data_IF_504191637914
#
_entry.id   IF_504191637914
#
_cell.length_a   1.000
_cell.length_b   1.000
_cell.length_c   1.000
_cell.angle_alpha   90.00
_cell.angle_beta   90.00
_cell.angle_gamma   90.00
#
_symmetry.space_group_name_H-M   'P 1'
#
loop_
_entity.id
_entity.type
_entity.pdbx_description
1 polymer ?
#
# COMPACT_ATOMS: atom_id res chain seq x y z
N UNK A 1 30.92 17.22 -23.62
CA UNK A 1 29.90 16.79 -23.41
C UNK A 1 29.30 17.37 -22.38
N UNK A 2 27.76 18.41 -22.21
CA UNK A 2 27.44 18.59 -20.47
C UNK A 2 27.67 18.16 -19.95
N UNK A 3 27.86 18.62 -18.95
CA UNK A 3 27.11 18.23 -17.34
C UNK A 3 25.96 18.05 -17.21
N UNK A 4 24.64 18.29 -18.38
CA UNK A 4 23.34 17.66 -18.11
C UNK A 4 22.91 16.37 -17.25
N UNK A 5 22.28 16.08 -16.26
CA UNK A 5 21.81 15.11 -16.04
C UNK A 5 20.47 14.96 -16.47
N UNK A 6 19.49 14.39 -16.85
CA UNK A 6 18.18 14.67 -16.46
C UNK A 6 17.70 14.19 -14.81
N UNK A 7 17.10 15.43 -15.09
CA UNK A 7 16.08 15.12 -13.26
C UNK A 7 15.63 13.86 -12.87
N UNK A 8 16.31 12.99 -12.20
CA UNK A 8 15.24 11.87 -11.43
C UNK A 8 14.14 11.54 -11.12
N UNK A 9 13.57 11.24 -11.79
CA UNK A 9 11.89 10.93 -10.99
C UNK A 9 11.53 9.45 -10.55
N UNK A 10 11.29 9.12 -9.41
CA UNK A 10 10.99 7.92 -8.69
C UNK A 10 9.15 7.53 -9.37
N UNK A 11 9.14 6.67 -9.54
CA UNK A 11 8.49 5.22 -10.38
C UNK A 11 8.34 3.70 -9.25
N UNK A 12 9.13 3.92 -7.96
CA UNK A 12 9.13 3.15 -6.79
C UNK A 12 7.40 3.02 -6.37
N UNK A 13 7.28 1.48 -6.02
CA UNK A 13 6.10 1.41 -4.76
C UNK A 13 6.33 2.02 -3.54
N UNK A 14 7.15 3.18 -3.65
CA UNK A 14 7.47 3.44 -2.23
C UNK A 14 8.83 3.75 -2.37
N UNK A 15 9.56 4.88 -1.18
CA UNK A 15 8.59 5.61 -0.90
C UNK A 15 7.95 6.19 -3.08
N UNK A 16 6.76 6.81 -2.59
CA UNK A 16 6.57 7.81 -3.54
C UNK A 16 6.96 9.41 -3.65
N UNK A 17 6.50 10.04 -4.75
CA UNK A 17 6.65 11.69 -4.47
C UNK A 17 5.83 12.03 -3.73
N UNK A 18 6.53 13.12 -2.67
CA UNK A 18 6.02 13.93 -1.91
C UNK A 18 5.18 15.17 -2.58
N UNK A 19 3.93 15.86 -2.26
CA UNK A 19 3.47 16.83 -2.39
C UNK A 19 4.10 18.05 -1.91
N UNK A 20 4.27 19.13 -2.89
CA UNK A 20 5.22 20.53 -2.34
C UNK A 20 4.59 20.41 -1.40
N UNK A 21 3.08 21.02 -0.87
CA UNK A 21 2.42 21.40 0.21
C UNK A 21 2.88 20.68 1.51
N UNK A 22 2.78 19.04 1.23
CA UNK A 22 3.51 18.09 2.08
C UNK A 22 4.66 18.62 2.95
N UNK A 23 5.58 18.48 1.99
CA UNK A 23 6.98 18.69 1.79
C UNK A 23 7.24 20.24 2.67
N UNK A 24 6.40 21.09 2.47
CA UNK A 24 6.40 22.34 3.41
C UNK A 24 6.06 22.47 4.35
N UNK A 25 4.94 21.92 5.06
CA UNK A 25 4.48 21.63 6.62
C UNK A 25 5.36 21.09 6.75
N UNK A 26 6.33 20.22 6.60
CA UNK A 26 7.26 19.52 7.16
C UNK A 26 7.86 20.40 7.87
N UNK A 27 8.41 21.22 7.19
CA UNK A 27 9.32 22.56 7.58
C UNK A 27 8.93 23.42 8.32
N UNK A 28 7.91 23.15 9.17
CA UNK A 28 7.31 24.61 9.98
C UNK A 28 7.86 24.44 10.99
N UNK A 29 7.79 25.49 12.10
CA UNK A 29 8.85 25.91 13.30
C UNK A 29 8.35 24.55 14.16
N UNK A 30 9.08 24.12 14.75
CA UNK A 30 9.24 23.12 15.97
C UNK A 30 8.33 23.74 17.11
N UNK A 31 7.69 22.83 17.59
CA UNK A 31 6.36 23.15 18.96
C UNK A 31 6.72 22.22 20.11
N UNK A 32 6.58 22.03 21.16
CA UNK A 32 6.38 21.47 22.02
C UNK A 32 4.89 20.53 22.07
N UNK A 33 5.44 19.49 22.26
CA UNK A 33 4.61 18.46 21.53
C UNK A 33 3.82 17.74 22.98
N UNK A 34 3.69 18.59 24.18
CA UNK A 34 2.91 18.49 25.29
C UNK A 34 2.28 20.24 25.30
N UNK A 35 2.45 20.68 24.17
CA UNK A 35 2.37 22.64 24.33
C UNK A 35 0.40 22.27 23.66
N UNK A 36 0.18 23.78 24.10
CA UNK A 36 -1.12 24.21 23.02
C UNK A 36 -1.29 24.46 21.86
N UNK A 37 0.02 23.91 21.13
CA UNK A 37 -0.13 24.38 19.59
C UNK A 37 -0.45 22.87 18.96
N UNK A 38 -0.01 21.70 19.57
CA UNK A 38 0.67 20.62 19.26
C UNK A 38 -0.40 19.26 19.54
N UNK A 39 -0.97 19.70 20.81
CA UNK A 39 -2.31 18.97 20.71
C UNK A 39 -3.34 18.30 20.37
N UNK A 40 -4.02 19.80 19.73
CA UNK A 40 -5.63 20.06 19.12
C UNK A 40 -4.99 19.74 18.20
N UNK A 41 -3.79 19.68 17.12
CA UNK A 41 -3.55 19.15 15.81
C UNK A 41 -3.36 17.83 15.97
N UNK A 42 -2.80 17.08 17.01
CA UNK A 42 -2.59 15.63 17.19
C UNK A 42 -4.04 14.73 17.16
N UNK A 43 -5.19 15.44 18.04
CA UNK A 43 -6.37 15.33 18.69
C UNK A 43 -7.23 14.94 16.90
N UNK A 44 -7.05 16.65 16.26
CA UNK A 44 -7.51 16.14 15.20
C UNK A 44 -7.11 15.48 13.94
N UNK A 45 -6.01 15.13 13.43
CA UNK A 45 -5.14 13.95 13.03
C UNK A 45 -5.67 13.04 13.55
N UNK A 46 -5.74 12.32 14.67
CA UNK A 46 -6.32 11.26 15.21
C UNK A 46 -8.02 10.97 15.00
N UNK A 47 -8.76 11.81 14.90
CA UNK A 47 -10.46 11.99 14.53
C UNK A 47 -10.32 11.55 13.06
N UNK A 48 -9.40 12.38 12.24
CA UNK A 48 -9.65 12.20 10.46
C UNK A 48 -8.77 11.16 10.06
N UNK A 49 -8.04 10.31 11.17
CA UNK A 49 -7.75 8.31 10.54
C UNK A 49 -8.69 7.92 10.91
N UNK A 50 -9.00 8.00 12.39
CA UNK A 50 -10.50 7.06 12.42
C UNK A 50 -11.18 6.76 11.43
N UNK A 51 -11.90 8.13 10.96
CA UNK A 51 -12.61 8.35 9.88
C UNK A 51 -12.39 7.68 8.45
N UNK A 52 -11.01 7.92 8.17
CA UNK A 52 -10.36 7.36 7.14
C UNK A 52 -10.22 5.96 7.09
N UNK A 53 -9.78 5.10 8.31
CA UNK A 53 -9.84 4.16 8.33
C UNK A 53 -11.28 3.34 8.80
N UNK A 54 -12.26 4.07 8.65
CA UNK A 54 -13.47 3.53 9.46
C UNK A 54 -13.68 2.28 10.37
N UNK A 55 -13.26 3.33 11.43
CA UNK A 55 -13.12 2.35 12.97
C UNK A 55 -13.56 3.09 14.12
N UNK A 56 -14.27 2.68 14.69
CA UNK A 56 -14.76 3.04 16.25
C UNK A 56 -14.08 2.94 16.99
N UNK A 57 -12.78 2.00 16.81
CA UNK A 57 -11.45 1.81 17.35
C UNK A 57 -10.38 3.17 17.47
N UNK A 58 -9.24 2.75 17.78
CA UNK A 58 -7.76 3.91 17.63
C UNK A 58 -7.16 3.56 16.06
N UNK A 59 -6.57 4.72 16.09
CA UNK A 59 -5.38 4.54 15.31
C UNK A 59 -4.27 5.42 15.51
N UNK A 60 -3.21 4.40 16.05
CA UNK A 60 -1.81 4.41 17.03
C UNK A 60 -0.75 5.25 15.85
N UNK A 61 -0.19 6.55 15.93
CA UNK A 61 0.58 7.02 14.63
C UNK A 61 1.64 6.65 15.36
N UNK A 62 2.89 5.62 15.05
CA UNK A 62 4.08 5.51 15.30
C UNK A 62 5.23 6.30 14.56
N UNK A 63 6.58 6.86 15.13
CA UNK A 63 7.38 7.23 14.94
C UNK A 63 8.55 5.93 14.02
N UNK A 64 7.58 5.48 12.91
CA UNK A 64 8.81 3.96 12.30
C UNK A 64 8.47 3.83 11.23
N UNK A 65 8.61 2.98 10.50
CA UNK A 65 8.34 2.41 9.34
C UNK A 65 7.21 1.59 9.36
N UNK A 66 6.52 1.04 8.29
CA UNK A 66 5.48 -0.14 8.18
C UNK A 66 5.77 -1.37 8.83
N UNK A 67 7.65 -1.85 8.45
CA UNK A 67 7.73 -2.54 9.26
C UNK A 67 7.82 -2.77 10.38
N UNK A 68 8.21 -1.95 11.21
CA UNK A 68 8.20 -1.51 12.70
C UNK A 68 6.17 -1.95 13.02
N UNK A 69 5.21 -1.40 12.53
CA UNK A 69 4.30 -1.32 12.74
C UNK A 69 3.62 -2.63 12.31
N UNK A 70 4.25 -3.39 11.54
CA UNK A 70 3.77 -4.40 12.14
C UNK A 70 3.94 -5.59 12.71
N UNK A 71 5.40 -5.15 13.25
CA UNK A 71 5.72 -5.51 14.73
C UNK A 71 5.36 -5.25 15.70
N UNK A 72 4.71 -3.92 15.90
CA UNK A 72 3.66 -3.32 17.13
C UNK A 72 2.23 -4.42 16.70
N UNK A 73 1.97 -4.14 15.68
CA UNK A 73 0.96 -5.17 15.77
C UNK A 73 0.94 -6.59 16.29
N UNK A 74 2.04 -7.17 15.99
CA UNK A 74 2.18 -8.42 16.64
C UNK A 74 1.85 -8.98 17.82
N UNK A 75 2.99 -7.89 18.52
CA UNK A 75 3.35 -7.94 19.92
C UNK A 75 2.38 -7.57 20.88
N UNK A 76 1.54 -6.58 20.11
CA UNK A 76 0.26 -6.21 20.71
C UNK A 76 -0.74 -6.99 20.57
N UNK A 77 -0.86 -7.47 19.63
CA UNK A 77 -2.46 -8.20 19.85
C UNK A 77 -2.52 -9.71 20.36
N UNK A 78 -1.46 -10.23 20.28
CA UNK A 78 -1.03 -11.57 20.49
C UNK A 78 -0.04 -12.17 21.75
N UNK A 79 -0.77 -13.07 22.76
CA UNK A 79 0.56 -13.46 23.59
C UNK A 79 1.27 -13.98 23.32
N UNK A 80 2.48 -13.90 23.91
CA UNK A 80 3.68 -14.78 23.93
C UNK A 80 3.48 -16.14 23.20
N UNK A 81 4.16 -17.00 22.21
CA UNK A 81 4.37 -17.83 21.49
C UNK A 81 2.89 -18.30 20.93
N UNK A 82 1.82 -17.77 20.82
CA UNK A 82 0.66 -17.56 20.10
C UNK A 82 0.84 -18.40 18.76
N UNK A 83 -0.21 -18.98 18.07
CA UNK A 83 -0.12 -19.50 16.85
C UNK A 83 -0.74 -18.54 15.74
N UNK A 84 -0.22 -18.21 15.10
CA UNK A 84 -0.66 -18.02 14.06
C UNK A 84 -0.44 -18.71 12.57
N UNK A 85 -1.70 -17.95 11.79
CA UNK A 85 -1.78 -18.44 10.47
C UNK A 85 -1.41 -17.01 9.54
N UNK A 86 -0.14 -17.15 8.45
CA UNK A 86 0.05 -15.81 7.72
C UNK A 86 -0.03 -16.51 6.14
N UNK A 87 -1.07 -16.02 5.49
CA UNK A 87 -0.87 -16.06 4.17
C UNK A 87 0.24 -15.37 3.08
N UNK A 88 1.00 -16.06 2.94
CA UNK A 88 1.74 -15.84 1.85
C UNK A 88 1.73 -15.58 0.52
N UNK A 89 1.20 -14.80 0.11
CA UNK A 89 1.05 -14.52 -1.27
C UNK A 89 2.13 -13.82 -2.07
N UNK A 90 3.86 -13.34 -1.28
CA UNK A 90 4.81 -12.59 -2.10
C UNK A 90 6.11 -12.48 -1.14
N UNK A 91 6.84 -11.19 -1.28
CA UNK A 91 7.70 -11.21 -0.14
C UNK A 91 7.61 -10.71 0.90
N UNK A 92 5.97 -9.53 0.50
CA UNK A 92 5.86 -8.93 2.01
C UNK A 92 5.20 -9.76 3.01
N UNK A 93 4.11 -10.56 2.86
CA UNK A 93 3.44 -11.72 3.41
C UNK A 93 4.65 -12.68 3.99
N UNK A 94 5.26 -13.00 3.55
CA UNK A 94 6.68 -13.86 3.58
C UNK A 94 7.57 -13.15 4.89
N UNK A 95 7.62 -11.74 4.30
CA UNK A 95 8.37 -10.76 5.48
C UNK A 95 7.54 -10.63 6.91
N UNK A 96 6.38 -10.66 6.71
CA UNK A 96 5.63 -10.68 8.16
C UNK A 96 5.74 -12.08 9.35
N UNK A 97 5.91 -13.27 8.16
CA UNK A 97 5.91 -14.54 9.13
C UNK A 97 7.37 -14.26 9.28
N UNK A 98 8.12 -14.52 8.38
CA UNK A 98 9.67 -14.09 8.98
C UNK A 98 9.62 -13.47 10.05
N UNK A 99 8.97 -12.39 10.82
CA UNK A 99 9.00 -11.92 11.48
C UNK A 99 8.17 -11.95 12.87
N UNK A 100 7.11 -12.62 12.55
CA UNK A 100 6.45 -13.08 13.70
C UNK A 100 7.29 -14.12 14.06
N UNK A 101 7.77 -14.85 13.75
CA UNK A 101 8.76 -16.04 13.90
C UNK A 101 9.49 -15.65 14.39
N UNK A 102 10.09 -15.27 14.26
CA UNK A 102 11.75 -14.07 14.53
C UNK A 102 11.43 -13.72 16.24
N UNK A 103 9.92 -13.10 16.14
CA UNK A 103 9.12 -12.85 17.68
C UNK A 103 9.17 -13.81 18.74
N UNK A 104 9.16 -15.23 18.07
CA UNK A 104 8.41 -16.21 18.91
C UNK A 104 7.27 -16.78 18.96
N UNK A 105 7.00 -16.12 17.99
CA UNK A 105 5.30 -16.48 17.60
C UNK A 105 5.52 -17.71 17.13
N UNK A 106 4.28 -18.98 17.00
CA UNK A 106 4.56 -20.36 16.47
C UNK A 106 3.34 -19.68 14.81
N UNK A 107 4.34 -19.60 13.75
CA UNK A 107 3.71 -19.48 12.55
C UNK A 107 3.46 -20.71 11.34
N UNK A 108 2.18 -20.70 11.33
CA UNK A 108 1.39 -21.53 9.86
C UNK A 108 1.53 -20.72 8.67
N UNK A 109 2.46 -21.25 7.63
CA UNK A 109 2.05 -20.24 6.20
C UNK A 109 1.26 -21.07 5.46
N UNK A 110 0.27 -20.33 4.69
CA UNK A 110 -0.45 -20.55 4.06
C UNK A 110 0.23 -19.92 2.97
N UNK A 111 0.66 -20.77 1.88
CA UNK A 111 1.57 -20.57 0.69
C UNK A 111 0.32 -20.14 -0.46
N UNK A 112 0.50 -19.08 -1.39
CA UNK A 112 -0.14 -18.97 -2.33
C UNK A 112 0.76 -18.66 -3.69
N UNK A 113 0.59 -18.93 -5.13
CA UNK A 113 1.82 -18.76 -5.91
C UNK A 113 1.82 -17.24 -6.11
N UNK A 114 3.11 -17.00 -6.05
CA UNK A 114 3.22 -15.58 -6.21
C UNK A 114 2.92 -15.10 -7.93
N UNK A 115 1.81 -14.08 -7.46
CA UNK A 115 1.52 -13.38 -9.18
C UNK A 115 -0.31 -13.83 -9.14
N UNK A 116 -0.57 -14.80 -7.75
CA UNK A 116 -2.09 -14.92 -7.84
C UNK A 116 -2.56 -14.53 -6.70
N UNK A 117 -4.01 -14.37 -6.31
CA UNK A 117 -4.69 -13.82 -5.13
C UNK A 117 -4.89 -15.03 -4.58
N UNK A 118 -4.97 -14.64 -3.12
CA UNK A 118 -5.47 -16.10 -2.19
C UNK A 118 -6.93 -16.18 -2.07
N UNK A 119 -7.17 -17.86 -2.56
CA UNK A 119 -8.71 -18.06 -2.52
C UNK A 119 -9.52 -18.10 -0.85
N UNK A 120 -10.24 -17.17 -0.83
CA UNK A 120 -11.07 -17.24 0.29
C UNK A 120 -11.35 -18.41 1.03
N UNK A 121 -11.57 -19.43 0.28
CA UNK A 121 -12.25 -21.05 0.69
C UNK A 121 -10.95 -21.50 1.29
N UNK A 122 -9.47 -21.18 0.83
CA UNK A 122 -8.41 -22.28 1.08
C UNK A 122 -7.99 -21.80 2.08
N UNK A 123 -7.95 -19.92 2.58
CA UNK A 123 -7.60 -19.39 3.47
C UNK A 123 -8.29 -19.89 4.94
N UNK A 124 -9.77 -19.84 4.99
CA UNK A 124 -10.72 -20.28 5.59
C UNK A 124 -10.84 -22.01 6.26
N UNK A 125 -10.46 -22.91 4.96
CA UNK A 125 -9.85 -24.39 5.07
C UNK A 125 -8.57 -24.21 6.08
N UNK A 126 -7.82 -23.40 6.23
CA UNK A 126 -6.18 -23.83 6.53
C UNK A 126 -6.76 -22.92 8.04
N UNK A 127 -7.58 -21.61 8.35
CA UNK A 127 -7.57 -21.08 9.30
C UNK A 127 -8.52 -22.26 10.65
N UNK A 128 -9.48 -23.33 9.95
CA UNK A 128 -10.38 -24.25 10.93
C UNK A 128 -9.27 -24.98 11.60
N UNK A 129 -7.91 -25.40 11.15
CA UNK A 129 -6.99 -26.81 10.88
C UNK A 129 -6.62 -26.33 12.90
N UNK A 130 -6.45 -25.27 12.86
CA UNK A 130 -5.98 -25.55 14.56
C UNK A 130 -6.48 -23.80 15.26
N UNK A 131 -6.40 -23.55 16.60
CA UNK A 131 -6.72 -22.54 17.39
C UNK A 131 -5.62 -21.31 17.02
N UNK A 132 -5.84 -20.79 15.75
CA UNK A 132 -5.20 -19.69 15.73
C UNK A 132 -5.54 -18.77 17.05
N UNK A 133 -4.56 -17.63 16.70
CA UNK A 133 -5.13 -16.52 17.45
C UNK A 133 -5.03 -15.36 16.80
N UNK A 134 -4.84 -15.47 15.45
CA UNK A 134 -4.71 -14.57 14.46
C UNK A 134 -4.23 -15.21 13.10
N UNK A 135 -4.90 -14.72 12.17
CA UNK A 135 -4.90 -14.47 10.54
C UNK A 135 -4.51 -13.65 9.84
N UNK A 136 -3.55 -13.53 9.20
CA UNK A 136 -2.36 -12.39 8.58
C UNK A 136 -2.27 -12.74 7.74
N UNK A 137 -2.31 -10.89 6.51
CA UNK A 137 -2.17 -11.41 5.66
C UNK A 137 -1.68 -9.84 4.93
N UNK A 138 -1.36 -9.39 3.64
CA UNK A 138 -0.71 -8.62 2.98
C UNK A 138 -1.97 -7.74 2.02
N UNK A 139 -2.71 -7.39 2.00
CA UNK A 139 -3.90 -6.93 1.60
C UNK A 139 -3.40 -6.72 0.13
N UNK A 140 -2.45 -5.39 -0.29
CA UNK A 140 -1.66 -5.23 -1.60
C UNK A 140 0.05 -5.89 -1.71
N UNK A 141 -0.12 -7.05 -2.46
CA UNK A 141 1.24 -7.39 -2.78
C UNK A 141 2.24 -6.74 -3.53
N UNK A 142 3.07 -5.88 -2.75
CA UNK A 142 4.04 -5.03 -3.73
C UNK A 142 5.01 -5.89 -4.56
N UNK A 143 5.26 -7.47 -3.91
CA UNK A 143 6.40 -7.56 -4.69
C UNK A 143 5.60 -8.66 -6.18
N UNK A 144 4.20 -8.58 -6.22
CA UNK A 144 3.59 -9.57 -7.19
C UNK A 144 2.83 -8.51 -7.88
N UNK A 145 2.49 -7.32 -7.48
CA UNK A 145 1.34 -6.89 -8.10
C UNK A 145 -0.14 -7.37 -8.03
N UNK A 146 -0.57 -8.14 -7.09
CA UNK A 146 -1.49 -8.08 -6.42
C UNK A 146 -2.04 -7.69 -5.69
N UNK A 147 -3.53 -7.75 -5.74
CA UNK A 147 -4.54 -7.20 -4.68
C UNK A 147 -5.32 -8.44 -3.71
N UNK A 148 -5.30 -8.60 -2.71
CA UNK A 148 -5.74 -9.29 -1.99
C UNK A 148 -7.51 -8.94 -1.94
N UNK A 149 -8.39 -10.07 -2.27
CA UNK A 149 -10.02 -9.64 -1.63
C UNK A 149 -10.24 -9.48 -0.13
N UNK A 150 -9.60 -8.65 0.49
CA UNK A 150 -9.61 -8.84 1.60
C UNK A 150 -11.00 -9.04 2.30
N UNK A 151 -12.08 -8.51 1.71
CA UNK A 151 -13.86 -8.58 2.19
C UNK A 151 -13.67 -10.06 2.26
N UNK A 152 -13.75 -10.60 1.50
CA UNK A 152 -14.24 -12.27 1.47
C UNK A 152 -13.18 -12.96 2.04
N UNK A 153 -11.66 -12.53 1.87
CA UNK A 153 -10.69 -13.34 3.30
C UNK A 153 -11.15 -13.17 4.86
N UNK A 154 -11.63 -11.41 4.95
CA UNK A 154 -11.57 -11.58 6.22
C UNK A 154 -13.51 -12.23 6.82
N UNK A 155 -14.28 -12.38 5.77
CA UNK A 155 -15.76 -12.95 5.82
C UNK A 155 -15.50 -14.64 6.32
N UNK A 156 -14.99 -15.21 5.54
CA UNK A 156 -14.03 -16.26 5.56
C UNK A 156 -13.50 -16.98 6.57
N UNK A 157 -12.13 -15.78 6.78
CA UNK A 157 -11.99 -16.57 8.44
C UNK A 157 -12.49 -16.06 9.43
N UNK A 158 -13.41 -15.17 9.21
CA UNK A 158 -14.64 -14.77 10.64
C UNK A 158 -15.95 -16.29 10.54
N UNK A 159 -15.70 -16.59 9.65
CA UNK A 159 -16.99 -17.62 9.91
C UNK A 159 -16.01 -19.22 10.23
N UNK A 160 -14.90 -19.56 9.64
CA UNK A 160 -14.20 -20.53 9.78
C UNK A 160 -13.73 -20.64 11.53
N UNK A 161 -12.70 -19.07 11.43
CA UNK A 161 -12.19 -19.55 12.88
C UNK A 161 -12.45 -18.11 14.34
N UNK A 162 -13.83 -18.15 14.29
CA UNK A 162 -14.36 -16.13 15.04
C UNK A 162 -13.66 -15.83 16.25
N UNK A 163 -12.77 -16.79 16.48
CA UNK A 163 -12.17 -16.17 17.61
C UNK A 163 -10.53 -15.66 17.81
N UNK A 164 -10.16 -16.07 16.14
CA UNK A 164 -8.73 -15.41 15.50
C UNK A 164 -9.21 -13.80 15.47
N UNK A 165 -8.22 -12.98 15.41
CA UNK A 165 -8.24 -11.68 14.75
C UNK A 165 -7.80 -11.61 13.61
N UNK A 166 -8.55 -10.68 13.15
CA UNK A 166 -7.84 -10.46 11.51
C UNK A 166 -6.80 -9.35 11.13
N UNK A 167 -5.44 -9.57 10.88
CA UNK A 167 -4.64 -8.77 11.15
C UNK A 167 -4.30 -8.24 9.66
N UNK A 168 -4.18 -7.12 9.06
CA UNK A 168 -3.86 -6.74 7.50
C UNK A 168 -2.85 -5.90 7.00
N UNK A 169 -1.73 -6.25 6.87
CA UNK A 169 -0.75 -5.30 6.16
C UNK A 169 -1.77 -4.51 4.77
N UNK A 170 -1.85 -3.41 5.12
CA UNK A 170 -2.15 -2.13 3.80
C UNK A 170 -1.35 -1.49 3.68
N UNK A 171 0.15 -1.33 3.51
CA UNK A 171 1.01 -0.29 3.72
C UNK A 171 1.03 -0.24 2.30
N UNK A 172 0.88 -0.80 1.35
CA UNK A 172 0.80 -0.25 0.07
C UNK A 172 -0.35 -0.09 -0.91
N UNK A 173 -1.58 -0.86 0.17
CA UNK A 173 -3.02 -0.85 -0.48
C UNK A 173 -3.69 1.22 -0.05
N UNK A 174 -3.72 0.80 1.20
CA UNK A 174 -4.57 2.02 1.69
C UNK A 174 -3.36 3.34 1.93
N UNK A 175 -4.53 5.05 1.93
CA UNK A 175 -5.88 4.84 1.47
C UNK A 175 -6.37 5.07 -0.23
N UNK A 176 -5.04 4.40 -1.00
CA UNK A 176 -5.25 3.99 -2.43
C UNK A 176 -6.59 2.95 -2.93
N UNK A 177 -6.71 1.93 -1.66
CA UNK A 177 -7.44 1.20 -2.08
C UNK A 177 -8.65 1.47 -0.76
N UNK A 178 -9.78 1.31 -0.41
CA UNK A 178 -10.95 1.60 0.14
C UNK A 178 -10.67 0.23 1.23
N UNK A 179 -10.96 0.15 2.05
CA UNK A 179 -11.15 -0.59 3.56
C UNK A 179 -11.69 -0.32 4.63
N UNK A 180 -13.19 -0.32 4.83
CA UNK A 180 -13.79 -0.09 6.35
C UNK A 180 -13.44 -1.23 7.02
N UNK A 181 -12.68 -1.11 7.75
CA UNK A 181 -12.09 -2.09 8.90
C UNK A 181 -13.53 -2.69 9.78
N UNK A 182 -13.99 -2.11 10.20
CA UNK A 182 -14.83 -2.48 11.23
C UNK A 182 -16.01 -3.14 10.55
N UNK A 183 -16.48 -2.70 8.84
CA UNK A 183 -17.55 -3.14 8.29
C UNK A 183 -16.88 -4.38 7.69
N UNK A 184 -15.81 -4.42 7.31
CA UNK A 184 -15.43 -6.03 6.53
C UNK A 184 -14.75 -7.01 7.97
N UNK A 185 -14.75 -6.62 9.24
CA UNK A 185 -14.41 -7.57 9.92
C UNK A 185 -13.14 -7.43 10.60
N UNK A 186 -12.23 -6.68 10.37
CA UNK A 186 -10.67 -6.56 10.08
C UNK A 186 -10.52 -5.72 11.73
N UNK A 187 -9.87 -6.62 12.46
CA UNK A 187 -9.53 -6.09 13.81
C UNK A 187 -7.97 -5.23 13.81
N UNK A 188 -7.28 -5.47 13.00
CA UNK A 188 -6.36 -4.59 13.09
C UNK A 188 -5.71 -4.35 11.17
N UNK A 189 -5.32 -3.00 11.42
CA UNK A 189 -4.69 -2.31 9.91
C UNK A 189 -3.37 -1.79 9.99
N UNK A 190 -2.45 -2.19 9.00
CA UNK A 190 -0.70 -1.48 9.47
C UNK A 190 -0.50 -0.80 8.16
N UNK A 191 -0.25 0.16 7.77
CA UNK A 191 0.08 1.35 6.91
C UNK A 191 1.16 2.28 7.24
N UNK A 192 1.87 2.52 6.40
CA UNK A 192 2.96 3.29 6.21
C UNK A 192 3.20 4.81 5.47
N UNK A 193 3.36 5.94 5.88
CA UNK A 193 3.87 7.27 5.33
C UNK A 193 3.97 7.33 4.22
N UNK A 194 4.77 6.74 3.89
CA UNK A 194 5.40 6.90 2.68
C UNK A 194 5.12 6.30 1.08
N UNK A 195 3.72 5.42 1.23
CA UNK A 195 3.08 5.00 -0.17
C UNK A 195 1.83 6.12 -0.07
N UNK A 196 0.92 5.15 -0.31
CA UNK A 196 -0.76 6.60 -0.76
C UNK A 196 -0.94 7.85 0.33
N UNK A 197 -0.47 7.27 1.37
CA UNK A 197 0.02 8.66 2.50
C UNK A 197 0.47 10.03 1.60
N UNK A 198 1.31 9.66 1.08
CA UNK A 198 2.06 10.57 0.17
C UNK A 198 2.83 11.54 1.41
N UNK A 199 3.84 10.57 2.10
CA UNK A 199 4.49 11.42 2.75
C UNK A 199 5.55 11.08 3.18
N UNK A 200 6.85 12.01 3.31
CA UNK A 200 8.18 11.14 3.50
C UNK A 200 7.97 9.78 4.64
N UNK A 201 8.91 8.75 4.39
CA UNK A 201 9.24 7.47 5.15
C UNK A 201 9.49 7.72 6.44
N UNK A 202 8.88 7.45 7.63
CA UNK A 202 8.96 7.67 9.03
C UNK A 202 7.55 7.58 9.77
N UNK A 203 6.54 7.44 9.54
CA UNK A 203 5.36 7.33 10.30
C UNK A 203 4.92 5.88 9.46
N UNK A 204 4.48 4.77 10.89
CA UNK A 204 3.22 4.28 10.68
C UNK A 204 2.21 3.88 11.60
N UNK A 205 1.05 3.60 10.64
CA UNK A 205 -0.27 3.44 11.12
C UNK A 205 -0.68 2.54 11.71
N UNK A 206 -0.71 2.53 13.16
CA UNK A 206 -1.67 0.87 13.40
C UNK A 206 -3.27 0.70 13.72
N UNK A 207 -4.42 0.77 13.22
CA UNK A 207 -5.58 1.04 13.23
C UNK A 207 -6.08 -0.48 14.36
N UNK A 208 -6.79 -0.37 15.06
CA UNK A 208 -7.36 -0.93 15.89
C UNK A 208 -8.64 -1.04 16.10
N UNK A 209 -9.13 -2.18 16.15
CA UNK A 209 -10.90 -1.92 16.04
C UNK A 209 -11.32 -2.46 17.25
N UNK A 210 -12.47 -2.73 17.88
CA UNK A 210 -12.88 -2.76 19.62
C UNK A 210 -12.30 -4.11 19.83
N UNK A 211 -12.16 -5.10 19.00
CA UNK A 211 -11.64 -6.62 19.53
C UNK A 211 -10.21 -6.71 19.75
N UNK A 212 -9.06 -5.67 18.78
CA UNK A 212 -8.04 -5.87 18.87
C UNK A 212 -7.83 -4.60 20.31
N UNK A 213 -8.66 -3.50 20.34
CA UNK A 213 -8.29 -2.37 21.64
C UNK A 213 -8.56 -3.61 22.81
N UNK A 214 -9.19 -4.39 22.69
CA UNK A 214 -9.82 -5.26 23.96
C UNK A 214 -8.24 -6.25 23.71
N UNK A 215 -7.39 -7.06 22.89
CA UNK A 215 -6.91 -8.00 22.86
C UNK A 215 -5.34 -6.86 23.33
N UNK A 216 -4.95 -5.70 23.24
CA UNK A 216 -3.88 -5.11 23.61
C UNK A 216 -4.16 -4.91 24.81
N UNK A 217 -5.32 -5.23 25.95
CA UNK A 217 -4.95 -4.81 27.44
C UNK A 217 -4.34 -6.17 28.00
N UNK A 218 -3.84 -7.20 26.84
CA UNK A 218 -3.56 -8.72 27.62
C UNK A 218 -2.53 -8.51 28.29
N UNK A 219 -2.12 -9.11 29.27
CA UNK A 219 -0.69 -9.20 30.08
C UNK A 219 0.37 -9.97 29.80
N UNK A 220 1.26 -9.39 30.56
CA UNK A 220 2.41 -10.57 29.82
C UNK A 220 3.45 -11.01 28.30
N UNK A 221 3.15 -9.48 27.79
CA UNK A 221 3.91 -9.20 26.45
C UNK A 221 4.83 -8.19 26.77
N UNK A 222 5.64 -8.70 25.44
CA UNK A 222 6.82 -8.32 25.75
C UNK A 222 6.96 -7.12 25.08
N UNK A 223 6.41 -5.80 25.38
CA UNK A 223 6.54 -4.37 24.35
C UNK A 223 7.08 -2.88 25.56
N UNK A 224 8.00 -2.64 25.06
CA UNK A 224 7.99 -1.00 25.66
C UNK A 224 7.89 -0.31 24.68
N UNK A 225 8.66 0.40 23.89
CA UNK A 225 9.11 1.44 22.71
C UNK A 225 7.18 1.13 21.59
N UNK A 226 7.00 0.11 21.62
CA UNK A 226 5.66 -0.02 20.60
C UNK A 226 4.58 -0.86 21.56
N UNK A 227 4.48 -0.35 22.74
CA UNK A 227 3.19 -0.71 23.64
C UNK A 227 2.14 0.52 23.28
N UNK A 228 1.47 -0.01 22.19
CA UNK A 228 -0.17 0.67 21.41
C UNK A 228 -0.98 0.91 22.63
N UNK A 229 -0.95 0.71 23.83
CA UNK A 229 -1.94 1.37 25.24
C UNK A 229 -2.03 2.47 24.73
N UNK A 230 -1.10 3.24 24.94
CA UNK A 230 -0.75 4.91 25.63
C UNK A 230 -1.31 5.04 23.95
N UNK A 231 -0.70 4.86 22.85
CA UNK A 231 -1.21 5.53 21.55
C UNK A 231 -2.29 5.36 21.32
N UNK A 232 -3.28 4.41 21.89
CA UNK A 232 -4.74 4.31 21.50
C UNK A 232 -5.40 5.24 22.37
N UNK A 233 -4.75 5.76 23.71
CA UNK A 233 -5.41 6.84 24.42
C UNK A 233 -5.04 8.25 23.61
N UNK A 234 -4.00 8.39 22.82
CA UNK A 234 -3.88 9.56 22.36
C UNK A 234 -2.84 9.77 23.16
N UNK A 235 -1.76 9.06 24.13
CA UNK A 235 -0.78 9.76 24.10
C UNK A 235 0.38 9.23 23.20
N UNK A 236 1.77 10.37 24.03
CA UNK A 236 3.04 10.23 23.18
C UNK A 236 3.64 9.27 23.97
N UNK A 237 3.91 8.20 24.50
CA UNK A 237 5.16 7.89 25.53
C UNK A 237 6.54 7.79 24.95
N UNK A 238 6.77 8.59 23.78
CA UNK A 238 7.75 9.19 23.38
C UNK A 238 8.08 10.37 22.37
N UNK A 239 8.67 10.97 22.21
CA UNK A 239 8.85 12.29 21.40
C UNK A 239 8.38 12.02 20.29
N UNK A 240 7.35 12.29 19.69
CA UNK A 240 6.68 12.40 18.11
C UNK A 240 7.54 13.13 17.03
N UNK A 241 7.37 12.36 15.57
CA UNK A 241 7.97 13.40 15.31
C UNK A 241 7.07 14.11 14.30
N UNK A 242 7.09 15.67 15.43
CA UNK A 242 6.30 16.80 15.07
C UNK A 242 6.32 17.57 13.40
N UNK A 243 7.33 17.56 12.99
CA UNK A 243 7.40 17.98 11.52
C UNK A 243 6.62 17.00 10.83
N UNK A 244 6.70 15.65 10.58
CA UNK A 244 5.64 14.61 10.15
C UNK A 244 4.73 14.68 10.68
N UNK A 245 3.85 15.29 11.61
CA UNK A 245 2.70 15.68 11.98
C UNK A 245 1.97 16.82 11.34
N UNK A 246 2.62 17.64 11.04
CA UNK A 246 2.42 18.72 10.09
C UNK A 246 1.85 18.22 8.65
N UNK A 247 3.04 17.62 8.19
CA UNK A 247 2.94 17.31 6.99
C UNK A 247 1.71 15.71 7.03
N UNK A 248 1.52 15.08 7.88
CA UNK A 248 0.50 14.53 8.11
C UNK A 248 -1.00 15.27 8.22
N UNK A 249 -1.36 15.86 8.40
CA UNK A 249 -2.25 17.20 8.54
C UNK A 249 -2.74 17.55 6.89
N UNK A 250 -1.98 17.79 6.76
CA UNK A 250 -1.98 18.77 5.12
C UNK A 250 -2.36 17.32 4.16
N UNK A 251 -1.71 16.46 4.30
CA UNK A 251 -1.60 15.33 3.26
C UNK A 251 -2.94 14.52 3.59
N UNK A 252 -3.73 14.66 5.03
CA UNK A 252 -5.15 14.37 5.57
C UNK A 252 -6.17 15.45 4.34
N UNK A 253 -5.86 16.76 4.37
CA UNK A 253 -6.36 18.00 3.89
C UNK A 253 -6.63 17.18 2.11
N UNK A 254 -5.57 16.73 1.65
CA UNK A 254 -5.07 16.39 0.31
C UNK A 254 -6.69 15.49 0.19
N UNK A 255 -6.02 14.42 0.99
CA UNK A 255 -6.39 12.87 1.00
C UNK A 255 -8.53 13.12 0.81
N UNK A 256 -9.05 13.61 1.77
CA UNK A 256 -10.15 14.48 1.90
C UNK A 256 -10.74 15.30 1.28
N UNK A 257 -10.04 16.14 0.94
CA UNK A 257 -10.44 17.13 -0.62
C UNK A 257 -10.49 16.21 -2.06
N UNK A 258 -10.01 15.16 -2.24
CA UNK A 258 -10.17 14.25 -3.12
C UNK A 258 -10.87 13.38 -3.16
N UNK A 259 -11.27 12.73 -1.79
CA UNK A 259 -12.05 11.66 -1.63
C UNK A 259 -11.71 10.06 -1.84
N UNK A 260 -12.49 9.45 -1.25
CA UNK A 260 -12.14 7.81 -1.31
C UNK A 260 -12.60 7.49 -2.95
N UNK A 261 -13.39 7.74 -3.67
CA UNK A 261 -13.77 6.85 -4.91
C UNK A 261 -12.96 7.56 -6.04
N UNK A 262 -12.41 9.23 -6.48
CA UNK A 262 -12.28 9.69 -6.70
C UNK A 262 -10.97 9.38 -6.62
N UNK A 263 -10.16 9.02 -5.61
CA UNK A 263 -8.82 8.74 -5.11
C UNK A 263 -8.46 7.22 -6.23
N UNK A 264 -9.55 5.87 -5.40
CA UNK A 264 -9.46 5.01 -6.07
C UNK A 264 -9.41 5.21 -7.47
N UNK A 265 -10.56 5.40 -8.05
CA UNK A 265 -10.61 5.96 -9.54
C UNK A 265 -9.19 5.93 -10.72
N UNK A 266 -8.62 7.41 -9.51
CA UNK A 266 -7.34 7.68 -10.45
C UNK A 266 -6.56 6.21 -10.65
N UNK A 267 -6.24 5.48 -8.72
CA UNK A 267 -5.76 4.77 -8.78
C UNK A 267 -6.01 3.60 -9.78
N UNK A 268 -6.77 3.03 -10.01
CA UNK A 268 -7.40 2.06 -11.01
C UNK A 268 -7.25 2.32 -12.62
N UNK A 269 -7.16 3.99 -12.89
CA UNK A 269 -6.54 4.63 -14.27
C UNK A 269 -5.04 4.42 -14.32
N UNK A 270 -4.20 4.84 -13.47
CA UNK A 270 -3.42 4.97 -13.51
C UNK A 270 -2.37 3.69 -13.99
N UNK A 271 -3.03 2.52 -13.21
CA UNK A 271 -3.01 0.72 -13.32
C UNK A 271 -3.15 0.51 -14.51
N UNK A 272 -4.43 1.13 -15.00
CA UNK A 272 -4.62 0.64 -16.62
C UNK A 272 -3.65 0.74 -17.62
N UNK A 273 -3.23 2.35 -17.41
CA UNK A 273 -2.37 2.95 -18.43
C UNK A 273 -0.92 2.23 -18.53
N UNK A 274 -0.67 1.91 -17.39
CA UNK A 274 1.04 1.41 -17.11
C UNK A 274 0.96 -0.12 -17.66
N UNK A 275 -0.29 -0.97 -17.16
CA UNK A 275 -0.88 -2.19 -17.72
C UNK A 275 -0.96 -2.13 -19.73
N UNK A 276 -1.61 -0.97 -20.11
CA UNK A 276 -1.74 -1.15 -21.42
C UNK A 276 -0.29 -0.82 -22.52
N UNK A 277 0.60 0.01 -21.95
CA UNK A 277 1.76 0.72 -22.08
C UNK A 277 2.64 -0.66 -22.27
N UNK A 278 2.47 -1.18 -21.08
CA UNK A 278 3.86 -2.29 -20.95
C UNK A 278 3.49 -3.71 -22.19
N UNK A 279 2.13 -3.95 -21.54
CA UNK A 279 1.38 -4.88 -23.24
C UNK A 279 1.87 -4.51 -24.51
N UNK A 280 1.60 -3.09 -24.90
CA UNK A 280 2.13 -2.71 -26.17
C UNK A 280 3.51 -2.56 -26.88
N UNK A 281 4.52 -3.02 -25.84
CA UNK A 281 6.20 -3.03 -26.07
C UNK A 281 6.72 -5.00 -25.45
N UNK A 282 5.63 -5.48 -25.62
CA UNK A 282 5.51 -6.99 -25.09
C UNK A 282 6.04 -7.23 -23.79
N UNK A 283 6.12 -6.54 -22.67
CA UNK A 283 5.86 -7.34 -21.54
C UNK A 283 4.48 -7.57 -20.77
N UNK A 284 4.45 -8.19 -20.20
CA UNK A 284 3.37 -8.75 -19.61
C UNK A 284 3.29 -8.72 -18.04
N UNK A 285 1.96 -8.18 -17.42
CA UNK A 285 1.44 -8.06 -16.14
C UNK A 285 2.16 -9.32 -15.14
N UNK A 286 2.68 -9.65 -13.71
CA UNK A 286 2.48 -11.01 -13.50
C UNK A 286 1.39 -11.45 -13.16
N UNK A 287 0.29 -10.11 -12.40
CA UNK A 287 -1.34 -10.48 -11.54
C UNK A 287 -1.62 -10.69 -12.91
N UNK A 288 -2.84 -11.59 -12.46
CA UNK A 288 -4.18 -11.28 -13.77
C UNK A 288 -4.92 -10.04 -13.27
N UNK A 289 -5.90 -9.62 -14.69
CA UNK A 289 -6.05 -8.47 -14.72
C UNK A 289 -7.15 -8.20 -13.30
N UNK A 290 -7.87 -9.74 -12.91
CA UNK A 290 -8.82 -9.60 -11.89
C UNK A 290 -8.65 -9.23 -10.39
N UNK A 291 -6.90 -9.57 -10.22
CA UNK A 291 -6.42 -9.62 -8.95
C UNK A 291 -5.46 -8.14 -9.20
N UNK A 292 -5.24 -7.70 -10.07
CA UNK A 292 -4.45 -6.89 -10.53
C UNK A 292 -4.08 -5.58 -9.41
N UNK A 293 -3.11 -5.10 -8.94
CA UNK A 293 -3.41 -3.72 -7.71
C UNK A 293 -3.47 -2.78 -8.68
N UNK A 294 -4.06 -2.20 -8.01
CA UNK A 294 -4.38 -0.59 -8.34
C UNK A 294 -3.23 0.70 -8.03
N UNK A 295 -1.71 -0.13 -7.57
CA UNK A 295 -0.82 0.71 -6.68
C UNK A 295 0.35 1.02 -7.39
N UNK A 296 0.82 -0.78 -7.70
CA UNK A 296 1.87 -1.11 -8.37
C UNK A 296 1.36 -2.68 -9.82
N UNK A 297 2.11 -2.12 -10.58
CA UNK A 297 2.11 -3.19 -11.79
C UNK A 297 3.13 -3.84 -11.81
N UNK A 298 3.47 -5.18 -11.24
CA UNK A 298 4.92 -6.11 -11.76
C UNK A 298 4.82 -6.27 -12.95
N UNK A 299 5.69 -6.75 -13.80
CA UNK A 299 6.00 -6.94 -15.29
C UNK A 299 7.25 -8.08 -15.73
N UNK A 300 6.24 -8.56 -16.20
CA UNK A 300 7.69 -10.22 -16.45
C UNK A 300 8.10 -9.79 -18.01
N UNK A 301 9.12 -10.16 -17.82
CA UNK A 301 10.08 -10.10 -19.77
C UNK A 301 10.07 -11.13 -20.33
N UNK A 302 10.67 -11.40 -21.67
CA UNK A 302 10.58 -12.00 -22.21
C UNK A 302 12.05 -12.84 -22.38
N UNK A 303 11.83 -14.17 -22.84
CA UNK A 303 13.09 -15.19 -22.04
C UNK A 303 14.46 -14.27 -23.17
N UNK A 304 15.61 -13.93 -22.41
CA UNK A 304 16.82 -13.58 -22.60
C UNK A 304 16.94 -12.12 -22.56
N UNK A 305 15.56 -11.69 -21.88
CA UNK A 305 15.74 -10.13 -21.72
C UNK A 305 16.14 -9.99 -20.08
N UNK A 306 17.22 -9.45 -19.84
CA UNK A 306 17.63 -9.54 -18.04
C UNK A 306 17.02 -7.63 -17.77
N UNK A 307 15.95 -7.73 -16.67
CA UNK A 307 15.54 -6.38 -16.07
C UNK A 307 16.04 -5.79 -15.38
N UNK A 308 17.63 -6.48 -14.83
CA UNK A 308 17.84 -5.92 -14.16
C UNK A 308 19.14 -4.59 -15.10
N UNK A 309 19.26 -5.01 -15.89
CA UNK A 309 19.75 -4.37 -17.40
C UNK A 309 18.88 -3.07 -17.90
N UNK A 310 17.71 -3.70 -17.95
CA UNK A 310 16.55 -2.92 -18.29
C UNK A 310 16.48 -1.67 -17.38
N UNK A 311 16.30 -1.79 -16.06
CA UNK A 311 16.37 -0.96 -15.11
C UNK A 311 17.51 -0.14 -14.53
N UNK A 312 19.11 -0.18 -15.21
CA UNK A 312 19.90 0.17 -15.11
C UNK A 312 19.13 1.34 -16.30
N UNK A 313 19.56 1.28 -17.47
CA UNK A 313 19.01 1.90 -18.33
C UNK A 313 18.30 3.18 -18.17
N UNK A 314 17.25 2.53 -17.73
CA UNK A 314 15.81 3.42 -17.34
C UNK A 314 16.41 4.29 -15.96
N UNK A 315 17.65 3.81 -15.10
CA UNK A 315 17.55 4.79 -14.17
C UNK A 315 18.50 6.00 -14.76
N UNK A 316 19.51 5.60 -15.82
CA UNK A 316 20.58 6.23 -17.08
C UNK A 316 19.41 7.68 -17.28
N UNK A 317 18.53 6.86 -17.83
CA UNK A 317 17.12 8.23 -19.01
C UNK A 317 16.51 8.76 -17.15
N UNK A 318 16.62 8.55 -16.08
CA UNK A 318 15.95 9.19 -14.97
C UNK A 318 14.57 9.19 -14.52
N UNK A 319 14.28 7.80 -14.74
CA UNK A 319 13.48 6.94 -14.82
C UNK A 319 13.60 5.71 -13.21
N UNK A 320 13.56 5.72 -12.02
CA UNK A 320 13.43 5.13 -10.92
C UNK A 320 12.28 3.93 -10.58
N UNK A 321 12.48 2.96 -11.61
CA UNK A 321 11.87 1.77 -11.23
C UNK A 321 12.29 0.71 -10.57
N UNK A 322 11.04 -0.33 -9.36
CA UNK A 322 10.96 -1.31 -8.51
C UNK A 322 11.98 -2.38 -9.38
N UNK A 323 12.93 -2.84 -8.73
CA UNK A 323 13.03 -4.33 -8.91
C UNK A 323 12.33 -5.44 -8.59
N UNK A 324 12.14 -6.25 -9.15
CA UNK A 324 11.88 -7.69 -8.64
C UNK A 324 12.75 -8.04 -7.04
N UNK A 325 11.56 -9.02 -6.43
CA UNK A 325 12.17 -9.27 -5.06
C UNK A 325 12.03 -10.89 -5.06
N UNK A 326 12.62 -11.56 -4.01
CA UNK A 326 13.24 -12.95 -3.78
C UNK A 326 13.57 -13.77 -5.04
N UNK A 327 12.88 -14.44 -5.25
CA UNK A 327 13.11 -15.65 -6.21
C UNK A 327 12.45 -14.46 -7.86
N UNK A 328 11.92 -13.63 -7.84
CA UNK A 328 11.45 -12.62 -8.83
C UNK A 328 12.48 -11.76 -9.17
N UNK A 329 13.80 -11.61 -8.57
CA UNK A 329 14.88 -10.55 -8.83
C UNK A 329 15.27 -10.47 -9.94
N UNK A 330 15.78 -11.64 -10.51
CA UNK A 330 15.86 -11.65 -12.14
C UNK A 330 14.73 -11.82 -13.20
N UNK A 331 13.06 -12.27 -13.11
CA UNK A 331 12.33 -11.99 -13.53
C UNK A 331 11.30 -10.82 -13.90
N UNK A 332 11.42 -9.86 -13.06
CA UNK A 332 10.40 -8.70 -13.20
C UNK A 332 10.68 -7.57 -12.04
N UNK A 333 10.16 -6.47 -13.30
CA UNK A 333 10.07 -5.04 -12.62
C UNK A 333 8.87 -4.52 -12.09
N UNK A 334 9.07 -3.54 -11.50
CA UNK A 334 7.71 -2.90 -11.29
C UNK A 334 7.66 -1.75 -11.10
N UNK A 335 6.59 -1.43 -11.83
CA UNK A 335 6.26 0.42 -11.97
C UNK A 335 4.98 0.75 -10.98
N UNK A 336 5.30 1.72 -10.02
CA UNK A 336 4.96 2.10 -8.69
C UNK A 336 3.96 3.29 -9.22
N UNK A 337 2.86 3.68 -8.72
CA UNK A 337 1.67 4.11 -9.32
C UNK A 337 1.06 4.65 -7.86
N UNK A 338 1.71 4.60 -6.59
CA UNK A 338 0.77 4.64 -5.64
C UNK A 338 0.66 5.81 -5.09
N UNK A 339 0.05 7.11 -4.71
CA UNK A 339 0.05 8.58 -3.61
C UNK A 339 0.26 9.38 -4.96
N UNK A 340 1.33 10.12 -5.37
CA UNK A 340 0.86 11.25 -5.88
C UNK A 340 1.45 11.33 -7.28
N UNK A 341 0.74 10.38 -8.17
CA UNK A 341 0.88 10.64 -9.60
C UNK A 341 -0.24 11.00 -10.08
N UNK A 342 -0.28 11.00 -11.38
CA UNK A 342 -1.37 11.74 -12.61
C UNK A 342 -0.85 11.07 -13.55
N UNK A 343 -2.02 10.81 -14.95
CA UNK A 343 -1.69 10.19 -15.81
C UNK A 343 -0.08 10.58 -16.47
N UNK A 344 0.07 11.86 -17.06
CA UNK A 344 1.49 12.24 -17.58
C UNK A 344 2.72 11.85 -17.20
N UNK A 345 2.51 11.22 -15.66
CA UNK A 345 3.88 10.73 -14.47
C UNK A 345 3.83 9.55 -15.50
N UNK A 346 2.86 8.48 -15.92
CA UNK A 346 2.77 7.19 -16.38
C UNK A 346 3.43 7.66 -17.58
N UNK A 347 2.57 8.02 -18.85
CA UNK A 347 3.38 8.44 -20.22
C UNK A 347 4.52 8.51 -19.48
N UNK A 348 5.06 9.11 -18.66
CA UNK A 348 6.76 9.37 -18.75
C UNK A 348 7.43 8.08 -18.15
N UNK A 349 6.85 7.77 -17.55
CA UNK A 349 7.32 5.88 -16.94
C UNK A 349 7.62 5.30 -18.21
N UNK A 350 6.20 4.98 -18.69
CA UNK A 350 6.81 4.14 -20.06
C UNK A 350 7.41 4.46 -21.48
N UNK A 351 7.58 5.64 -21.37
CA UNK A 351 8.36 6.18 -22.33
C UNK A 351 10.41 5.92 -21.91
N UNK A 352 10.19 6.35 -21.20
CA UNK A 352 11.72 5.84 -19.96
C UNK A 352 11.74 4.09 -20.15
N UNK A 353 10.54 3.17 -20.15
CA UNK A 353 10.70 1.72 -19.69
C UNK A 353 10.83 1.36 -21.16
N UNK A 354 10.01 1.69 -22.57
CA UNK A 354 10.72 1.78 -23.63
C UNK A 354 11.40 2.13 -24.67
N UNK A 355 12.20 2.70 -24.06
CA UNK A 355 13.22 3.45 -24.49
C UNK A 355 14.71 2.75 -23.80
N UNK A 356 14.65 2.61 -22.45
CA UNK A 356 15.27 1.08 -21.96
C UNK A 356 15.28 -0.35 -22.57
N UNK A 357 14.21 -0.68 -22.84
CA UNK A 357 13.92 -1.95 -23.21
C UNK A 357 14.61 -2.16 -24.51
N UNK A 358 14.57 -0.84 -25.72
CA UNK A 358 14.65 -1.00 -27.06
C UNK A 358 16.51 -1.11 -26.99
N UNK A 359 17.16 0.02 -26.03
CA UNK A 359 18.79 0.02 -25.53
C UNK A 359 19.41 -1.60 -25.02
N UNK A 360 18.68 -1.93 -24.52
CA UNK A 360 18.99 -3.64 -24.10
C UNK A 360 19.00 -4.39 -24.99
N UNK A 361 17.95 -4.70 -25.58
CA UNK A 361 17.23 -5.46 -26.58
C UNK A 361 17.98 -5.07 -28.09
N UNK A 362 18.62 -4.35 -28.70
CA UNK A 362 19.12 -3.78 -29.58
C UNK A 362 17.75 -3.33 -30.86
N UNK A 363 16.51 -3.14 -30.15
CA UNK A 363 15.40 -2.99 -30.89
C UNK A 363 15.20 -1.28 -30.92
N UNK A 364 13.83 -1.21 -31.49
CA UNK A 364 13.14 0.16 -31.37
C UNK A 364 12.16 1.15 -30.31
N UNK A 365 12.51 2.20 -30.71
CA UNK A 365 11.50 3.23 -29.25
C UNK A 365 10.93 3.55 -30.39
N UNK A 366 9.48 3.26 -30.80
CA UNK A 366 8.56 4.44 -31.40
C UNK A 366 7.24 4.89 -30.65
N UNK A 367 7.36 4.55 -29.33
CA UNK A 367 6.42 5.37 -28.55
C UNK A 367 5.27 4.58 -28.17
N UNK A 368 5.30 3.47 -28.79
CA UNK A 368 3.91 2.56 -28.49
C UNK A 368 3.39 2.51 -27.21
N UNK A 369 4.26 2.35 -26.23
CA UNK A 369 3.85 2.08 -24.79
C UNK A 369 3.22 3.95 -24.25
N UNK A 370 3.66 4.63 -24.38
CA UNK A 370 2.98 6.16 -24.25
C UNK A 370 1.92 6.20 -24.88
N UNK A 371 1.66 5.73 -26.26
CA UNK A 371 -0.10 5.79 -27.23
C UNK A 371 -0.35 5.09 -26.44
N UNK A 372 -0.42 3.77 -26.16
CA UNK A 372 -1.39 2.74 -25.04
C UNK A 372 -1.73 3.25 -23.93
N UNK A 373 -1.01 3.93 -23.39
CA UNK A 373 -1.23 4.55 -21.95
C UNK A 373 -2.39 5.67 -22.54
N UNK A 374 -1.72 6.68 -23.15
CA UNK A 374 -2.73 7.90 -23.91
C UNK A 374 -4.00 7.45 -24.22
N UNK A 375 -4.29 6.20 -25.16
CA UNK A 375 -5.78 5.65 -25.53
C UNK A 375 -6.74 5.15 -23.89
N UNK A 376 -6.10 4.49 -23.73
CA UNK A 376 -6.49 4.32 -21.95
C UNK A 376 -6.59 5.31 -21.03
N UNK A 377 -6.32 6.39 -21.26
CA UNK A 377 -6.30 7.29 -20.41
C UNK A 377 -7.70 8.46 -21.05
N UNK A 378 -7.95 8.14 -22.27
CA UNK A 378 -9.06 8.43 -23.11
C UNK A 378 -10.45 7.59 -23.33
N UNK A 379 -9.81 6.77 -22.86
CA UNK A 379 -10.92 5.93 -23.01
C UNK A 379 -12.14 6.33 -21.88
N UNK A 380 -11.18 6.31 -20.70
CA UNK A 380 -11.53 6.91 -19.31
C UNK A 380 -12.06 8.02 -18.91
N UNK A 381 -11.84 9.17 -19.47
CA UNK A 381 -12.04 10.35 -19.68
C UNK A 381 -14.04 10.09 -20.49
N UNK A 382 -13.90 9.73 -21.81
CA UNK A 382 -15.40 9.71 -21.90
C UNK A 382 -16.36 8.71 -21.46
N UNK A 383 -15.94 7.63 -20.77
CA UNK A 383 -16.59 6.76 -19.93
C UNK A 383 -16.90 7.83 -18.40
N UNK A 384 -16.31 8.63 -17.91
CA UNK A 384 -16.68 9.67 -17.50
C UNK A 384 -17.76 10.78 -17.70
N UNK A 385 -18.01 11.34 -18.72
CA UNK A 385 -18.11 12.16 -19.62
C UNK A 385 -19.68 11.34 -20.27
N UNK A 386 -20.06 10.61 -20.24
CA UNK A 386 -20.97 9.53 -20.39
C UNK A 386 -21.54 9.36 -19.17
N UNK A 387 -21.55 8.96 -18.46
CA UNK A 387 -22.08 8.98 -17.30
C UNK A 387 -22.53 9.99 -16.10
N UNK A 388 -21.57 11.04 -16.57
CA UNK A 388 -22.03 12.65 -16.49
C UNK A 388 -23.27 13.01 -17.33
N UNK A 389 -23.60 12.77 -18.28
CA UNK A 389 -24.49 13.14 -19.18
C UNK A 389 -25.86 12.29 -19.03
N UNK A 390 -25.88 10.80 -18.62
CA UNK A 390 -26.53 10.03 -18.30
C UNK A 390 -27.52 10.29 -17.23
N UNK A 391 -26.38 10.55 -15.96
CA UNK A 391 -27.09 11.28 -14.57
C UNK A 391 -27.65 12.48 -14.76
N UNK A 392 -27.13 13.54 -15.61
CA UNK A 392 -28.01 14.72 -15.56
C UNK A 392 -28.86 14.59 -16.70
N UNK A 393 -29.94 13.60 -17.75
CA UNK A 393 -30.94 13.15 -17.48
C UNK A 393 -31.91 12.60 -16.88
N UNK A 394 -31.28 12.15 -16.20
CA UNK A 394 -32.07 11.20 -14.86
C UNK A 394 -32.86 11.81 -13.90
N UNK A 395 -31.99 13.57 -13.84
CA UNK A 395 -32.78 14.13 -12.69
C UNK A 395 -33.72 15.31 -13.56
N UNK A 396 -33.49 15.41 -14.67
CA UNK A 396 -35.13 16.23 -15.44
C UNK A 396 -35.99 15.26 -15.57
N UNK A 397 -36.32 14.03 -15.22
CA UNK A 397 -37.55 13.22 -15.23
C UNK A 397 -38.17 12.55 -14.02
N UNK A 398 -38.07 14.16 -12.82
CA UNK A 398 -39.11 13.94 -11.64
C UNK A 398 -39.69 15.07 -11.48
#
# INVERSE_FOLDING_TARGET
>A
MSDWRPRERIFLPGPTPVPDGVALAQALPMTDHRGPRFEPLARDVQARLSRLFATEGAVCVLPSSGTGGLEACVVNLFAPGARLLVVVAGAFGRRWADQAEAMGYAVDRLEVAWGEAADPEAVASAASRAPYAGVLFTQNETSTGVLQDTAAIAAAVRQAAPHALVAVDAISGFPAVVLPMDALGVDAVVCGSQKAFMLPPGLAFVALGPRALEAIEGEGRRRFYFDLRPFARGDFPATPAVGLWYALAEALDRLETEGFEAREARHRLLARMVRAGAAAIGLAPLASEAAASPTVTAVTFPDGVDPKAVRAEATALGARLGGGQGHLTARVLRVGHVGNFAPLDMIAALACLELALARVTGGRADGRAGAAALAAWQASLAQSETAAALAARGEGGR
#
